data_IF_762274891075
#
_entry.id   IF_762274891075
#
_cell.length_a   1.000
_cell.length_b   1.000
_cell.length_c   1.000
_cell.angle_alpha   90.00
_cell.angle_beta   90.00
_cell.angle_gamma   90.00
#
_symmetry.space_group_name_H-M   'P 1'
#
loop_
_entity.id
_entity.type
_entity.pdbx_description
1 polymer ?
#
# COMPACT_ATOMS: atom_id res chain seq x y z
N UNK A 1 -10.33 7.66 -3.10
CA UNK A 1 -9.31 6.64 -2.10
C UNK A 1 -8.19 6.45 -3.01
N UNK A 2 -6.86 6.57 -2.79
CA UNK A 2 -5.64 6.33 -3.35
C UNK A 2 -4.61 5.34 -2.64
N UNK A 3 -4.29 3.66 -3.39
CA UNK A 3 -3.70 3.39 -2.72
C UNK A 3 -4.05 2.11 -1.74
N UNK A 4 -5.36 2.22 -1.53
CA UNK A 4 -6.35 1.50 -0.21
C UNK A 4 -7.21 0.57 -1.48
N UNK A 5 -6.43 -0.15 -2.55
CA UNK A 5 -6.94 -1.14 -3.65
C UNK A 5 -6.52 -2.66 -3.29
N UNK A 6 -6.45 -3.70 -4.02
CA UNK A 6 -6.32 -5.19 -3.56
C UNK A 6 -4.39 -4.70 -3.52
N UNK A 7 -4.00 -4.03 -4.96
CA UNK A 7 -2.66 -4.05 -4.90
C UNK A 7 -1.81 -3.04 -3.57
N UNK A 8 -2.79 -2.78 -3.02
CA UNK A 8 -2.04 -1.93 -1.74
C UNK A 8 -0.77 -0.46 -1.79
N UNK A 9 -1.12 0.14 -3.26
CA UNK A 9 -0.71 1.46 -3.96
C UNK A 9 0.26 0.66 -4.48
N UNK A 10 0.99 -0.75 -5.14
CA UNK A 10 2.06 -1.06 -5.88
C UNK A 10 2.21 -0.24 -7.34
N UNK A 11 1.09 0.58 -7.72
CA UNK A 11 1.06 1.00 -9.50
C UNK A 11 0.98 2.76 -9.07
N UNK A 12 0.05 2.97 -7.88
CA UNK A 12 -0.16 4.65 -8.11
C UNK A 12 0.79 5.25 -6.97
N UNK A 13 1.27 4.72 -6.15
CA UNK A 13 2.04 5.32 -4.99
C UNK A 13 3.72 5.97 -5.85
N UNK A 14 3.54 5.67 -6.15
CA UNK A 14 5.03 6.64 -7.11
C UNK A 14 4.51 7.60 -8.12
N UNK A 15 3.07 7.58 -8.68
CA UNK A 15 2.40 8.23 -9.54
C UNK A 15 2.56 9.66 -8.20
N UNK A 16 1.41 9.25 -7.61
CA UNK A 16 1.27 9.71 -6.33
C UNK A 16 1.98 10.60 -6.11
N UNK A 17 3.54 10.21 -5.63
CA UNK A 17 4.97 11.07 -4.99
C UNK A 17 4.90 12.17 -5.68
N UNK A 18 5.29 12.10 -6.93
CA UNK A 18 5.52 12.39 -8.42
C UNK A 18 4.33 13.73 -8.15
N UNK A 19 3.22 13.63 -8.47
CA UNK A 19 2.58 15.09 -8.37
C UNK A 19 2.59 15.68 -6.92
N UNK A 20 2.64 15.11 -5.91
CA UNK A 20 2.86 15.43 -4.24
C UNK A 20 4.28 16.86 -4.52
N UNK A 21 5.11 16.41 -5.51
CA UNK A 21 6.57 17.07 -5.41
C UNK A 21 6.18 18.21 -5.74
N UNK A 22 5.22 17.98 -7.24
CA UNK A 22 5.06 19.13 -7.83
C UNK A 22 4.41 20.41 -7.42
N UNK A 23 3.10 19.57 -6.61
CA UNK A 23 2.38 20.15 -5.60
C UNK A 23 2.94 21.41 -4.79
N UNK A 24 3.82 20.43 -3.93
CA UNK A 24 4.49 20.66 -2.28
C UNK A 24 5.80 21.48 -2.61
N UNK A 25 6.63 21.52 -3.59
CA UNK A 25 8.02 21.71 -4.33
C UNK A 25 8.86 21.23 -3.40
N UNK A 26 8.59 20.49 -2.82
CA UNK A 26 9.38 19.33 -1.96
C UNK A 26 10.28 17.81 -2.78
N UNK A 27 11.41 17.87 -2.79
CA UNK A 27 11.86 16.77 -3.61
C UNK A 27 11.43 15.11 -3.07
N UNK A 28 10.72 14.22 -3.92
CA UNK A 28 10.75 13.20 -3.72
C UNK A 28 11.14 12.29 -2.35
N UNK A 29 12.24 12.55 -2.23
CA UNK A 29 13.40 11.90 -1.22
C UNK A 29 12.39 12.51 0.06
N UNK A 30 11.89 13.70 0.44
CA UNK A 30 11.42 14.33 1.56
C UNK A 30 9.85 13.80 1.98
N UNK A 31 9.69 13.21 0.73
CA UNK A 31 7.92 12.90 0.81
C UNK A 31 7.55 11.47 1.06
N UNK A 32 7.05 11.60 2.62
CA UNK A 32 6.75 10.23 2.99
C UNK A 32 6.04 9.13 2.10
N UNK A 33 6.65 7.89 1.78
CA UNK A 33 5.78 7.13 0.98
C UNK A 33 5.12 6.01 2.38
N UNK A 34 3.80 6.00 1.67
CA UNK A 34 2.76 5.06 2.99
C UNK A 34 3.45 3.73 3.79
N UNK A 35 2.99 3.46 4.84
CA UNK A 35 3.42 2.50 5.70
C UNK A 35 2.90 1.73 4.55
N UNK A 36 3.37 0.19 4.73
CA UNK A 36 3.05 -0.78 4.06
C UNK A 36 3.00 -1.64 5.39
N UNK A 37 1.45 -2.29 5.33
CA UNK A 37 1.18 -2.77 6.67
C UNK A 37 1.01 -4.68 6.14
N UNK A 38 1.21 -5.85 6.58
CA UNK A 38 0.82 -6.59 6.76
C UNK A 38 -0.60 -7.16 6.75
N UNK A 39 -1.13 -7.78 6.02
CA UNK A 39 -0.65 -8.94 4.38
C UNK A 39 -0.16 -8.12 3.79
N UNK A 40 0.57 -7.71 2.86
CA UNK A 40 0.79 -7.32 1.55
C UNK A 40 0.35 -7.78 0.32
N UNK A 41 -0.14 -8.93 -0.15
CA UNK A 41 -1.35 -9.78 -0.88
C UNK A 41 -2.63 -9.69 -0.15
N UNK A 42 -3.68 -9.65 -0.38
CA UNK A 42 -4.93 -10.01 -0.04
C UNK A 42 -4.70 -11.43 -0.16
N UNK A 43 -5.06 -12.34 1.03
CA UNK A 43 -4.98 -13.86 1.24
C UNK A 43 -6.11 -13.98 1.91
N UNK A 44 -6.81 -15.06 1.74
CA UNK A 44 -7.85 -15.67 2.03
C UNK A 44 -8.28 -15.82 3.54
N UNK A 45 -9.26 -15.47 4.00
CA UNK A 45 -9.39 -15.79 5.41
C UNK A 45 -9.28 -16.77 6.00
N UNK A 46 -9.47 -18.03 5.39
CA UNK A 46 -9.36 -19.25 5.07
C UNK A 46 -7.91 -19.78 5.38
N UNK A 47 -7.03 -19.36 5.10
CA UNK A 47 -5.77 -19.47 4.90
C UNK A 47 -5.15 -19.19 6.87
N UNK A 48 -5.86 -18.02 7.04
CA UNK A 48 -5.24 -18.18 8.41
C UNK A 48 -5.29 -18.43 9.37
N UNK A 49 -7.07 -19.10 9.33
CA UNK A 49 -7.47 -20.07 10.49
C UNK A 49 -6.82 -21.02 10.90
N UNK A 50 -6.15 -21.84 12.11
CA UNK A 50 -5.59 -23.02 11.90
C UNK A 50 -6.82 -24.06 11.58
N UNK A 51 -6.26 -25.11 10.99
CA UNK A 51 -7.20 -26.88 10.85
C UNK A 51 -7.70 -26.79 12.04
N UNK A 52 -8.66 -26.87 12.37
CA UNK A 52 -9.55 -27.28 13.73
C UNK A 52 -10.19 -28.35 13.05
N UNK A 53 -9.45 -29.40 12.97
CA UNK A 53 -9.54 -31.12 12.86
C UNK A 53 -11.09 -31.00 13.37
N UNK A 54 -12.30 -30.55 13.15
CA UNK A 54 -13.63 -31.40 13.64
C UNK A 54 -14.63 -31.76 12.62
#
# INVERSE_FOLDING_TARGET
>A
RVGMGPCQGRGCRDIILRELSKATGKPVADLLPGVIRPPVKPIKFSLLVADDDK
#
